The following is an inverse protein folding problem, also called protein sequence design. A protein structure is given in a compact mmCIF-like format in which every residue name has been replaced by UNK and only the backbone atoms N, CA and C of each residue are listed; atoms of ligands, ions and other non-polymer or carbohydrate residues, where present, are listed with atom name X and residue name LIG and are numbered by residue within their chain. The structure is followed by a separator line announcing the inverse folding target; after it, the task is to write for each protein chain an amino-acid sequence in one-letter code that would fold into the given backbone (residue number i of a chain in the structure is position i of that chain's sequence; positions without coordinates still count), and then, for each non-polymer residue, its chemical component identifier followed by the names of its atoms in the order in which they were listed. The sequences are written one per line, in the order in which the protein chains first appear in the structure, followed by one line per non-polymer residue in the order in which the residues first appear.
data_IF_761186792679
#
_entry.id   IF_761186792679
#
_cell.length_a   1.000
_cell.length_b   1.000
_cell.length_c   1.000
_cell.angle_alpha   90.00
_cell.angle_beta   90.00
_cell.angle_gamma   90.00
#
_symmetry.space_group_name_H-M   'P 1'
#
loop_
_entity.id
_entity.type
_entity.pdbx_description
1 polymer ?
#
# COMPACT_ATOMS: atom_id res chain seq x y z
N UNK A 1 -27.83 0.46 -13.17
CA UNK A 1 -26.74 1.82 -13.94
C UNK A 1 -26.05 1.28 -12.53
N UNK A 2 -24.53 0.85 -13.56
CA UNK A 2 -23.37 1.11 -12.67
C UNK A 2 -22.66 2.21 -12.64
N UNK A 3 -22.72 2.90 -11.63
CA UNK A 3 -21.94 4.58 -11.37
C UNK A 3 -20.41 4.14 -11.21
N UNK A 4 -19.94 5.05 -12.38
CA UNK A 4 -18.31 4.50 -12.59
C UNK A 4 -17.69 5.29 -11.17
N UNK A 5 -17.36 4.48 -10.24
CA UNK A 5 -16.07 5.81 -9.26
C UNK A 5 -15.40 6.89 -9.84
N UNK A 6 -15.99 8.34 -9.43
CA UNK A 6 -15.25 9.27 -9.77
C UNK A 6 -13.90 9.53 -9.40
N UNK A 7 -13.25 9.77 -10.33
CA UNK A 7 -11.40 10.42 -10.13
C UNK A 7 -11.13 10.22 -8.99
N UNK A 8 -11.51 11.37 -8.20
CA UNK A 8 -11.65 11.50 -6.60
C UNK A 8 -11.44 10.45 -5.49
N UNK A 9 -12.37 9.68 -5.73
CA UNK A 9 -12.61 8.60 -5.19
C UNK A 9 -11.53 7.27 -5.64
N UNK A 10 -11.18 7.27 -6.84
CA UNK A 10 -10.39 6.53 -7.37
C UNK A 10 -8.88 6.90 -6.85
N UNK A 11 -8.80 7.75 -7.07
CA UNK A 11 -6.92 8.67 -6.25
C UNK A 11 -7.59 8.72 -4.39
N UNK A 12 -8.62 8.69 -3.88
CA UNK A 12 -8.56 8.30 -2.39
C UNK A 12 -8.02 6.47 -2.09
N UNK A 13 -8.27 5.95 -2.99
CA UNK A 13 -7.94 4.78 -2.83
C UNK A 13 -6.89 4.41 -2.72
N UNK A 14 -6.20 4.98 -4.10
CA UNK A 14 -4.60 4.37 -4.46
C UNK A 14 -3.95 5.06 -3.19
N UNK A 15 -4.57 6.21 -2.32
CA UNK A 15 -3.51 7.19 -1.13
C UNK A 15 -3.75 5.74 0.10
N UNK A 16 -4.32 5.13 -0.08
CA UNK A 16 -4.63 3.83 1.14
C UNK A 16 -3.55 3.13 1.29
N UNK A 17 -2.62 2.22 0.24
CA UNK A 17 -1.92 1.29 -0.04
C UNK A 17 -0.62 2.22 0.09
N UNK A 18 -0.70 3.51 -0.80
CA UNK A 18 0.62 4.24 -0.28
C UNK A 18 1.56 4.63 1.40
N UNK A 19 0.03 5.21 1.67
CA UNK A 19 0.36 5.23 3.43
C UNK A 19 0.27 3.81 4.25
N UNK A 20 -0.18 2.82 3.31
CA UNK A 20 0.66 1.44 3.90
C UNK A 20 2.14 1.34 4.05
N UNK A 21 2.41 1.44 2.95
CA UNK A 21 4.44 1.20 2.51
C UNK A 21 4.72 1.94 3.15
N UNK A 22 4.94 3.59 3.19
CA UNK A 22 5.33 4.70 3.91
C UNK A 22 5.38 4.04 5.34
N UNK A 23 4.26 3.92 5.59
CA UNK A 23 4.18 2.90 7.76
C UNK A 23 4.77 2.16 7.67
N UNK A 24 4.70 0.86 7.09
CA UNK A 24 5.37 -0.15 7.19
C UNK A 24 7.09 -0.15 6.94
N UNK A 25 7.27 0.81 6.24
CA UNK A 25 9.16 1.21 6.04
C UNK A 25 9.17 1.76 6.65
N UNK A 26 8.56 2.67 7.80
CA UNK A 26 8.94 3.11 8.81
C UNK A 26 9.34 2.42 10.05
N UNK A 27 8.11 1.36 10.09
CA UNK A 27 8.21 0.50 11.50
C UNK A 27 9.62 -0.16 10.92
N UNK A 28 9.72 -1.14 10.21
CA UNK A 28 10.99 -1.67 9.29
C UNK A 28 12.28 -1.27 10.30
N UNK A 29 12.48 0.30 10.01
CA UNK A 29 13.25 1.13 10.17
C UNK A 29 13.48 1.10 11.93
N UNK A 30 12.30 0.78 13.00
CA UNK A 30 12.23 1.00 14.42
C UNK A 30 12.67 -0.54 14.62
N UNK A 31 11.88 -1.07 13.80
CA UNK A 31 12.19 -3.19 14.53
C UNK A 31 13.73 -3.56 14.04
N UNK A 32 14.04 -3.15 13.07
CA UNK A 32 15.88 -3.16 13.06
C UNK A 32 16.95 -2.91 14.18
N UNK A 33 16.14 -2.08 14.83
CA UNK A 33 16.97 -1.51 15.90
C UNK A 33 17.08 -2.35 16.85
N UNK A 34 15.80 -3.18 16.94
CA UNK A 34 15.19 -4.18 18.19
C UNK A 34 15.65 -5.16 17.72
N UNK A 35 16.28 -5.84 18.81
CA UNK A 35 17.12 -7.38 18.53
C UNK A 35 15.60 -8.31 19.01
N UNK A 36 15.72 -9.45 17.96
CA UNK A 36 14.60 -10.43 18.06
C UNK A 36 13.03 -9.98 17.32
N UNK A 37 13.14 -8.90 16.61
CA UNK A 37 12.33 -8.45 16.21
C UNK A 37 12.41 -9.03 14.29
N UNK A 38 12.99 -10.16 13.64
CA UNK A 38 13.21 -10.50 12.85
C UNK A 38 11.98 -10.76 11.87
N UNK A 39 10.62 -11.75 12.77
CA UNK A 39 9.87 -12.03 12.48
C UNK A 39 8.69 -10.92 12.08
N UNK A 40 8.85 -9.72 12.71
CA UNK A 40 7.90 -8.72 12.80
C UNK A 40 8.22 -7.69 11.30
N UNK A 41 9.83 -7.59 10.82
CA UNK A 41 10.51 -6.85 10.31
C UNK A 41 9.93 -7.63 8.76
N UNK A 42 9.69 -9.32 8.83
CA UNK A 42 9.73 -9.86 7.45
C UNK A 42 8.19 -10.08 7.64
N UNK A 43 7.21 -9.49 8.71
CA UNK A 43 5.45 -9.37 8.21
C UNK A 43 5.31 -8.32 7.82
N UNK A 44 6.28 -6.89 7.97
CA UNK A 44 6.24 -5.84 7.14
C UNK A 44 6.50 -5.15 6.41
N UNK A 45 7.77 -6.37 5.73
CA UNK A 45 8.23 -6.20 4.65
C UNK A 45 7.14 -7.28 3.50
N UNK A 46 6.18 -8.19 3.38
CA UNK A 46 5.19 -8.67 3.14
C UNK A 46 3.85 -7.94 3.30
N UNK A 47 3.91 -7.28 4.07
CA UNK A 47 2.91 -6.30 3.86
C UNK A 47 3.06 -5.14 2.99
N UNK A 48 4.32 -4.49 2.65
CA UNK A 48 4.95 -3.51 1.82
C UNK A 48 4.93 -4.34 0.41
N UNK A 49 5.24 -5.31 0.35
CA UNK A 49 4.70 -6.04 -1.47
C UNK A 49 3.05 -6.37 -1.35
N UNK A 50 2.47 -6.57 -0.82
CA UNK A 50 0.71 -6.81 -0.64
C UNK A 50 0.62 -5.31 -1.18
N UNK A 51 0.82 -3.90 -0.41
CA UNK A 51 0.60 -2.97 -0.66
C UNK A 51 0.62 -2.41 -1.88
N UNK A 52 1.85 -2.23 -2.49
CA UNK A 52 2.42 -2.25 -4.05
C UNK A 52 1.91 -2.59 -4.48
N UNK A 53 1.46 -4.02 -4.87
CA UNK A 53 0.45 -4.72 -5.71
C UNK A 53 -0.62 -3.89 -5.97
N UNK A 54 -1.80 -4.01 -5.12
CA UNK A 54 -2.81 -3.48 -4.75
C UNK A 54 -2.68 -1.97 -5.23
N UNK A 55 -1.79 -1.03 -4.72
CA UNK A 55 -1.32 0.14 -5.41
C UNK A 55 -1.47 0.11 -7.07
N UNK A 56 -0.47 -0.86 -7.52
CA UNK A 56 -0.25 -0.84 -9.10
C UNK A 56 -1.69 -1.38 -9.93
N UNK A 57 -2.74 -2.13 -9.00
CA UNK A 57 -3.72 -2.27 -9.83
C UNK A 57 -4.56 -1.19 -9.71
N UNK A 58 -5.03 -0.30 -8.88
CA UNK A 58 -5.73 0.54 -8.65
C UNK A 58 -5.43 1.83 -9.65
N UNK A 59 -3.76 1.96 -9.87
CA UNK A 59 -3.60 3.08 -10.75
C UNK A 59 -3.31 2.54 -11.91
N UNK A 60 -3.50 1.08 -12.38
CA UNK A 60 -4.07 0.57 -13.62
C UNK A 60 -5.79 0.97 -13.82
N UNK A 61 -6.04 0.97 -12.89
CA UNK A 61 -7.65 1.17 -12.80
C UNK A 61 -8.04 2.77 -13.20
N UNK A 62 -7.21 3.69 -12.89
CA UNK A 62 -6.98 5.28 -13.07
C UNK A 62 -6.98 5.21 -14.29
N UNK A 63 -5.81 4.48 -14.99
CA UNK A 63 -5.76 4.61 -16.46
C UNK A 63 -6.60 4.26 -17.56
N UNK A 64 -6.91 3.00 -17.14
CA UNK A 64 -8.06 2.61 -17.78
C UNK A 64 -9.63 2.93 -17.63
N UNK A 65 -9.73 3.94 -17.30
CA UNK A 65 -11.18 4.42 -17.23
C UNK A 65 -11.48 5.81 -18.28
N UNK A 66 -11.04 5.24 -19.63
CA UNK A 66 -12.02 5.89 -20.61
C UNK A 66 -13.37 6.02 -20.63
#
# INVERSE_FOLDING_TARGET
MTDKPDLATLIHDARKPLNHISMHAELIKILSQQPGSEAEIQKSADDIIKASKACSELLQTLMTQD
#
